data_IF_244353725603
#
_entry.id   IF_244353725603
#
_cell.length_a   1.000
_cell.length_b   1.000
_cell.length_c   1.000
_cell.angle_alpha   90.00
_cell.angle_beta   90.00
_cell.angle_gamma   90.00
#
_symmetry.space_group_name_H-M   'P 1'
#
loop_
_entity.id
_entity.type
_entity.pdbx_description
1 polymer ?
#
# COMPACT_ATOMS: atom_id res chain seq x y z
N UNK A 1 35.60 49.15 -6.01
CA UNK A 1 34.55 49.30 -4.80
C UNK A 1 33.20 48.72 -5.66
N UNK A 2 32.51 49.37 -6.64
CA UNK A 2 31.31 49.32 -7.16
C UNK A 2 31.03 47.36 -7.83
N UNK A 3 32.42 47.28 -8.12
CA UNK A 3 32.52 45.90 -8.83
C UNK A 3 31.96 44.61 -7.71
N UNK A 4 32.38 44.88 -6.26
CA UNK A 4 31.90 44.00 -5.49
C UNK A 4 30.68 44.10 -5.00
N UNK A 5 30.11 45.08 -5.37
CA UNK A 5 29.01 45.26 -4.92
C UNK A 5 27.66 45.24 -5.92
N UNK A 6 28.34 44.56 -7.30
CA UNK A 6 27.26 43.65 -8.10
C UNK A 6 27.72 42.23 -8.02
N UNK A 7 28.84 41.64 -7.05
CA UNK A 7 28.45 40.41 -7.46
C UNK A 7 27.81 39.52 -6.06
N UNK A 8 28.51 40.82 -4.66
CA UNK A 8 27.25 40.53 -3.85
C UNK A 8 25.83 40.37 -4.57
N UNK A 9 25.31 41.51 -4.91
CA UNK A 9 23.72 41.59 -5.58
C UNK A 9 23.22 40.38 -6.17
N UNK A 10 24.41 39.97 -6.76
CA UNK A 10 24.28 38.69 -7.58
C UNK A 10 24.05 37.07 -7.16
N UNK A 11 25.28 37.29 -6.01
CA UNK A 11 24.85 35.89 -5.07
C UNK A 11 24.19 35.95 -4.10
N UNK A 12 23.18 36.98 -3.67
CA UNK A 12 22.17 37.31 -2.78
C UNK A 12 20.84 36.63 -4.20
N UNK A 13 20.93 37.37 -4.62
CA UNK A 13 19.25 36.84 -5.80
C UNK A 13 19.56 35.08 -6.05
N UNK A 14 20.69 34.69 -6.57
CA UNK A 14 21.05 33.27 -6.55
C UNK A 14 20.49 32.44 -5.25
N UNK A 15 20.72 32.68 -4.19
CA UNK A 15 20.22 32.07 -3.03
C UNK A 15 18.95 32.15 -2.19
N UNK A 16 18.55 33.45 -2.76
CA UNK A 16 17.22 33.34 -2.68
C UNK A 16 16.04 32.57 -3.95
N UNK A 17 16.68 32.12 -4.95
CA UNK A 17 16.27 31.35 -6.01
C UNK A 17 16.55 30.47 -5.82
N UNK A 18 17.08 29.80 -5.39
CA UNK A 18 17.91 28.05 -4.59
C UNK A 18 16.96 27.75 -3.58
N UNK A 19 16.11 28.84 -2.64
CA UNK A 19 15.36 28.15 -1.86
C UNK A 19 14.09 28.51 -2.29
N UNK A 20 13.53 29.04 -2.87
CA UNK A 20 12.22 29.23 -3.80
C UNK A 20 11.94 27.82 -4.76
N UNK A 21 13.23 27.43 -5.45
CA UNK A 21 13.29 26.30 -6.49
C UNK A 21 12.95 24.94 -5.36
N UNK A 22 13.91 25.28 -4.16
CA UNK A 22 13.33 23.81 -3.42
C UNK A 22 11.94 23.58 -3.01
N UNK A 23 11.23 24.56 -2.85
CA UNK A 23 9.55 24.55 -2.46
C UNK A 23 9.09 24.26 -3.68
N UNK A 24 9.97 24.22 -5.22
CA UNK A 24 8.81 24.21 -6.16
C UNK A 24 9.14 22.88 -7.06
N UNK A 25 10.77 21.83 -6.87
CA UNK A 25 10.99 20.30 -7.15
C UNK A 25 10.23 19.66 -6.00
N UNK A 26 9.98 20.49 -4.81
CA UNK A 26 8.93 19.38 -4.12
C UNK A 26 7.64 18.92 -4.51
N UNK A 27 7.36 19.66 -5.60
CA UNK A 27 5.64 19.74 -6.11
C UNK A 27 5.19 19.06 -7.26
N UNK A 28 6.69 19.04 -7.97
CA UNK A 28 6.00 18.32 -9.56
C UNK A 28 6.67 16.71 -9.56
N UNK A 29 6.42 16.46 -8.04
CA UNK A 29 6.44 14.32 -8.19
C UNK A 29 4.57 14.31 -7.70
N UNK A 30 4.16 13.47 -8.58
CA UNK A 30 3.19 12.82 -8.56
C UNK A 30 1.54 13.14 -8.66
N UNK A 31 0.90 13.79 -9.31
CA UNK A 31 -0.45 14.27 -9.79
C UNK A 31 -0.46 13.14 -10.60
N UNK A 32 -0.53 11.88 -10.13
CA UNK A 32 -1.20 10.42 -10.43
C UNK A 32 -2.25 10.32 -9.08
N UNK A 33 -3.25 10.37 -9.04
CA UNK A 33 -4.45 10.06 -8.39
C UNK A 33 -4.01 8.99 -7.36
N UNK A 34 -3.13 9.16 -6.39
CA UNK A 34 -3.72 8.09 -5.39
C UNK A 34 -4.20 8.64 -4.10
N UNK A 35 -5.92 7.86 -4.37
CA UNK A 35 -6.50 8.10 -3.17
C UNK A 35 -5.61 8.18 -1.99
N UNK A 36 -5.56 8.53 -0.77
CA UNK A 36 -4.84 8.71 0.19
C UNK A 36 -5.59 7.52 0.96
N UNK A 37 -4.72 6.66 0.93
CA UNK A 37 -5.54 5.43 1.64
C UNK A 37 -4.41 5.48 3.03
N UNK A 38 -4.17 6.74 3.85
CA UNK A 38 -3.98 7.17 4.79
C UNK A 38 -2.95 5.94 5.69
N UNK A 39 -1.81 6.16 5.71
CA UNK A 39 -0.75 5.34 5.81
C UNK A 39 -1.15 5.01 7.49
N UNK A 40 -1.33 6.38 8.21
CA UNK A 40 -1.44 5.46 9.31
C UNK A 40 -3.04 4.43 10.11
N UNK A 41 -3.69 4.38 8.76
CA UNK A 41 -4.53 3.36 9.17
C UNK A 41 -4.26 1.39 8.86
N UNK A 42 -3.22 1.42 8.16
CA UNK A 42 -2.35 0.06 8.10
C UNK A 42 -1.37 0.36 9.09
N UNK A 43 -1.29 0.85 9.91
CA UNK A 43 -0.05 0.51 10.70
C UNK A 43 -0.80 -0.16 11.85
N UNK A 44 -2.08 0.00 12.55
CA UNK A 44 -2.37 -0.36 13.75
C UNK A 44 -2.95 -1.82 13.09
N UNK A 45 -3.74 -2.53 11.76
CA UNK A 45 -3.69 -3.32 11.29
C UNK A 45 -2.68 -4.42 11.30
N UNK A 46 -1.46 -3.92 10.61
CA UNK A 46 -0.19 -4.48 11.01
C UNK A 46 0.25 -5.06 11.85
N UNK A 47 0.04 -4.49 13.13
CA UNK A 47 0.76 -4.40 14.51
C UNK A 47 -0.18 -6.00 15.14
N UNK A 48 -1.51 -5.82 14.71
CA UNK A 48 -2.60 -6.83 15.25
C UNK A 48 -2.34 -8.07 14.32
N UNK A 49 -2.28 -8.17 13.16
CA UNK A 49 -2.03 -9.00 11.92
C UNK A 49 -0.58 -10.12 12.16
N UNK A 50 0.10 -9.23 12.31
CA UNK A 50 1.66 -9.53 12.73
C UNK A 50 1.44 -11.35 13.95
N UNK A 51 0.31 -10.85 14.58
CA UNK A 51 0.76 -11.95 16.12
C UNK A 51 -0.15 -12.70 15.56
N UNK A 52 -0.86 -13.10 14.26
CA UNK A 52 -1.88 -14.19 13.20
C UNK A 52 -0.81 -14.60 12.19
N UNK A 53 -1.28 -16.46 12.49
CA UNK A 53 -0.80 -17.21 11.53
C UNK A 53 -2.01 -17.24 10.52
N UNK A 54 -1.93 -16.21 9.67
CA UNK A 54 -2.89 -16.66 8.55
C UNK A 54 -2.23 -18.02 7.24
N UNK A 55 -2.27 -18.93 7.44
CA UNK A 55 -1.45 -20.03 6.86
C UNK A 55 -2.36 -20.51 5.79
N UNK A 56 -3.57 -20.87 6.32
CA UNK A 56 -4.28 -20.92 5.11
C UNK A 56 -5.09 -19.90 3.83
N UNK A 57 -4.85 -18.80 4.19
CA UNK A 57 -4.47 -17.72 3.27
C UNK A 57 -3.88 -17.62 2.73
N UNK A 58 -2.10 -17.68 2.95
CA UNK A 58 -1.08 -18.33 2.19
C UNK A 58 -1.45 -19.08 1.27
N UNK A 59 -1.64 -19.99 2.12
CA UNK A 59 -1.90 -21.25 0.99
C UNK A 59 -2.86 -21.46 -0.18
N UNK A 60 -4.05 -20.90 0.05
CA UNK A 60 -5.30 -20.08 -0.82
C UNK A 60 -4.80 -19.96 -2.12
N UNK A 61 -3.66 -18.52 -1.71
CA UNK A 61 -2.99 -17.77 -2.93
C UNK A 61 -2.28 -18.50 -3.44
N UNK A 62 -1.65 -19.53 -3.03
CA UNK A 62 -1.05 -20.64 -4.05
C UNK A 62 -1.72 -21.69 -4.64
N UNK A 63 -2.68 -22.36 -3.97
CA UNK A 63 -3.00 -23.54 -4.46
C UNK A 63 -4.17 -23.48 -4.25
N UNK A 64 -5.52 -24.14 -5.50
CA UNK A 64 -6.53 -24.25 -5.01
C UNK A 64 -7.13 -25.39 -4.01
N UNK A 65 -8.24 -24.94 -3.16
CA UNK A 65 -8.70 -26.26 -2.45
C UNK A 65 -9.67 -25.30 -1.34
N UNK A 66 -10.90 -25.86 -1.30
CA UNK A 66 -12.19 -25.74 -0.62
C UNK A 66 -11.68 -25.56 1.20
N UNK A 67 -10.39 -26.76 1.61
CA UNK A 67 -10.40 -27.12 2.54
C UNK A 67 -9.14 -25.44 3.13
N UNK A 68 -8.51 -25.15 2.18
CA UNK A 68 -7.78 -23.77 2.46
C UNK A 68 -8.63 -22.30 2.40
N UNK A 69 -9.77 -22.54 1.48
CA UNK A 69 -10.55 -21.42 1.50
C UNK A 69 -11.07 -21.44 2.33
N UNK A 70 -11.69 -22.43 3.24
CA UNK A 70 -12.83 -22.13 4.55
C UNK A 70 -11.49 -21.94 5.63
N UNK A 71 -10.23 -22.80 5.88
CA UNK A 71 -8.85 -22.09 6.67
C UNK A 71 -8.99 -20.62 6.49
N UNK A 72 -8.67 -19.79 5.46
CA UNK A 72 -8.65 -18.42 4.96
C UNK A 72 -9.73 -18.01 5.42
N UNK A 73 -11.53 -18.27 5.43
CA UNK A 73 -12.26 -17.53 5.98
C UNK A 73 -12.40 -17.41 7.34
N UNK A 74 -11.76 -18.41 8.25
CA UNK A 74 -11.42 -18.62 9.35
C UNK A 74 -10.86 -17.85 9.94
N UNK A 75 -9.76 -17.48 9.71
CA UNK A 75 -8.52 -16.54 9.61
C UNK A 75 -9.13 -14.97 9.50
N UNK A 76 -9.36 -15.30 8.43
CA UNK A 76 -10.09 -13.83 8.57
C UNK A 76 -11.03 -12.82 9.13
N UNK A 77 -12.52 -14.40 9.61
CA UNK A 77 -13.09 -13.28 10.64
C UNK A 77 -12.38 -13.61 11.82
N UNK A 78 -11.36 -13.78 12.55
CA UNK A 78 -10.86 -12.97 13.47
C UNK A 78 -10.05 -11.86 13.44
N UNK A 79 -10.37 -11.53 12.14
CA UNK A 79 -9.95 -9.92 12.55
C UNK A 79 -11.62 -8.87 12.31
N UNK A 80 -11.61 -8.11 13.73
CA UNK A 80 -13.18 -7.84 13.71
C UNK A 80 -13.08 -6.20 12.64
N UNK A 81 -12.03 -6.09 12.12
CA UNK A 81 -12.04 -4.83 11.23
C UNK A 81 -11.69 -5.29 9.61
N UNK A 82 -12.50 -4.68 9.10
CA UNK A 82 -12.80 -5.06 7.75
C UNK A 82 -11.62 -4.38 6.60
N UNK A 83 -11.32 -3.25 7.02
CA UNK A 83 -10.16 -2.67 6.67
C UNK A 83 -8.71 -3.55 6.94
N UNK A 84 -8.93 -4.16 8.37
CA UNK A 84 -7.70 -5.15 8.78
C UNK A 84 -7.73 -6.63 7.85
N UNK A 85 -9.08 -7.13 7.61
CA UNK A 85 -8.89 -7.78 6.74
C UNK A 85 -8.55 -7.85 5.14
N UNK A 86 -8.69 -6.81 4.45
CA UNK A 86 -7.72 -6.74 3.52
C UNK A 86 -6.30 -6.34 3.60
N UNK A 87 -5.98 -5.68 4.78
CA UNK A 87 -4.60 -5.77 4.79
C UNK A 87 -3.30 -6.79 4.88
N UNK A 88 -4.43 -7.70 6.36
CA UNK A 88 -3.68 -9.11 6.08
C UNK A 88 -3.96 -10.12 4.91
N UNK A 89 -4.72 -9.70 3.44
CA UNK A 89 -4.40 -10.48 2.55
C UNK A 89 -3.14 -9.93 1.74
N UNK A 90 -3.15 -8.35 2.06
CA UNK A 90 -2.12 -7.85 1.07
C UNK A 90 -0.67 -8.21 1.52
N UNK A 91 -0.47 -8.30 2.99
CA UNK A 91 0.39 -8.55 3.93
C UNK A 91 0.78 -10.41 3.10
N UNK A 92 0.02 -11.35 2.84
CA UNK A 92 0.31 -12.22 2.44
C UNK A 92 0.60 -12.47 0.79
N UNK A 93 -0.05 -11.82 -0.05
CA UNK A 93 0.77 -11.79 -1.41
C UNK A 93 2.09 -10.54 -1.36
N UNK A 94 2.41 -10.07 -0.44
CA UNK A 94 3.68 -8.98 -0.62
C UNK A 94 4.47 -9.56 -1.10
N UNK A 95 5.43 -9.36 -2.23
CA UNK A 95 6.74 -9.83 -2.76
C UNK A 95 5.92 -10.88 -3.76
N UNK A 96 4.76 -11.00 -4.58
CA UNK A 96 4.59 -11.47 -5.73
C UNK A 96 4.82 -10.53 -7.14
N UNK A 97 4.85 -11.36 -7.34
CA UNK A 97 5.13 -10.66 -9.05
C UNK A 97 3.74 -10.23 -9.81
N UNK A 98 3.97 -9.37 -10.50
CA UNK A 98 3.05 -8.56 -11.13
C UNK A 98 1.78 -9.11 -11.48
N UNK A 99 2.10 -10.39 -12.08
CA UNK A 99 1.34 -12.06 -12.81
C UNK A 99 0.48 -12.08 -11.69
N UNK A 100 1.51 -12.44 -10.78
CA UNK A 100 1.00 -13.52 -9.84
C UNK A 100 -0.07 -12.57 -8.35
N UNK A 101 0.14 -11.48 -8.47
CA UNK A 101 -0.42 -10.64 -8.21
C UNK A 101 -2.16 -10.17 -8.74
N UNK A 102 -2.25 -10.27 -10.07
CA UNK A 102 -3.65 -10.37 -10.48
C UNK A 102 -4.29 -11.51 -10.55
N UNK A 103 -4.20 -12.64 -10.16
CA UNK A 103 -4.23 -14.00 -9.76
C UNK A 103 -4.81 -14.49 -8.49
N UNK A 104 -3.98 -13.54 -7.30
CA UNK A 104 -4.22 -13.13 -6.43
C UNK A 104 -5.42 -12.81 -5.90
N UNK A 105 -5.71 -11.14 -6.22
CA UNK A 105 -6.68 -10.63 -6.78
C UNK A 105 -7.99 -10.99 -6.84
N UNK A 106 -7.85 -11.98 -7.93
CA UNK A 106 -9.18 -12.94 -8.42
C UNK A 106 -9.81 -13.87 -7.47
N UNK A 107 -8.40 -14.67 -6.31
CA UNK A 107 -8.63 -15.25 -5.59
C UNK A 107 -9.56 -14.72 -4.15
N UNK A 108 -8.70 -13.53 -4.58
CA UNK A 108 -9.71 -12.77 -3.04
C UNK A 108 -11.08 -12.27 -3.38
N UNK A 109 -11.47 -11.79 -4.38
CA UNK A 109 -12.76 -11.72 -5.24
C UNK A 109 -13.71 -13.10 -4.69
N UNK A 110 -13.00 -14.05 -5.29
CA UNK A 110 -13.39 -15.19 -4.74
C UNK A 110 -13.93 -16.01 -3.55
N UNK A 111 -13.13 -15.39 -2.53
CA UNK A 111 -13.11 -15.51 -1.03
C UNK A 111 -14.23 -14.56 -0.46
N UNK A 112 -14.25 -13.05 -1.21
CA UNK A 112 -15.84 -12.46 -0.71
C UNK A 112 -16.78 -13.02 -0.49
N UNK A 113 -17.02 -13.84 -2.17
CA UNK A 113 -18.39 -14.64 -1.83
C UNK A 113 -18.33 -15.80 -1.47
N UNK A 114 -17.29 -16.89 -1.12
CA UNK A 114 -17.24 -18.00 -0.40
C UNK A 114 -17.42 -17.54 1.36
N UNK A 115 -16.95 -16.79 1.83
CA UNK A 115 -16.49 -16.54 3.03
C UNK A 115 -18.17 -15.42 3.49
N UNK A 116 -18.67 -14.78 2.44
CA UNK A 116 -20.04 -14.04 2.51
C UNK A 116 -19.53 -12.41 2.92
N UNK A 117 -17.85 -12.05 2.96
CA UNK A 117 -17.26 -10.57 3.37
C UNK A 117 -17.16 -10.18 2.26
N UNK A 118 -18.46 -8.81 1.58
CA UNK A 118 -18.12 -8.24 0.43
C UNK A 118 -17.56 -7.20 0.73
N UNK A 119 -17.01 -6.70 1.86
CA UNK A 119 -15.83 -5.60 2.35
C UNK A 119 -14.68 -6.27 1.10
N UNK A 120 -14.35 -7.65 0.76
CA UNK A 120 -13.31 -7.72 0.45
C UNK A 120 -12.99 -7.89 -0.91
N UNK A 121 -14.21 -7.46 -1.93
CA UNK A 121 -14.38 -7.09 -3.53
C UNK A 121 -13.55 -5.97 -3.52
N UNK A 122 -14.02 -4.76 -2.31
CA UNK A 122 -13.51 -3.36 -2.46
C UNK A 122 -12.18 -3.24 -2.12
N UNK A 123 -11.69 -4.50 -1.89
CA UNK A 123 -9.81 -4.66 -1.74
C UNK A 123 -8.66 -4.26 -2.33
N UNK A 124 -7.99 -2.80 -2.87
CA UNK A 124 -7.49 -2.95 -4.16
C UNK A 124 -6.13 -3.75 -3.63
N UNK A 125 -6.12 -4.82 -4.06
CA UNK A 125 -4.95 -5.58 -4.12
C UNK A 125 -3.81 -5.52 -5.27
N UNK A 126 -3.12 -4.09 -4.76
CA UNK A 126 -2.51 -3.70 -5.81
C UNK A 126 -1.03 -4.42 -4.71
N UNK A 127 0.28 -4.56 -5.54
CA UNK A 127 1.36 -4.62 -5.60
C UNK A 127 1.48 -3.23 -4.96
N UNK A 128 2.03 -2.84 -3.61
CA UNK A 128 3.13 -1.80 -3.29
C UNK A 128 4.38 -1.93 -3.70
N UNK A 129 4.17 -1.28 -5.18
CA UNK A 129 6.38 -0.78 -5.33
C UNK A 129 6.68 -0.09 -4.47
N UNK A 130 7.32 -0.69 -3.85
CA UNK A 130 7.95 0.09 -2.98
C UNK A 130 9.57 0.22 -3.88
N UNK A 131 9.89 1.34 -4.47
CA UNK A 131 11.28 2.07 -4.89
C UNK A 131 11.64 2.38 -4.41
#
# INVERSE_FOLDING_TARGET
>A
MARFAIIYALLMFLLAFAEALRKVYQTIITTTEFDEQDPSQSEKCRSQLSRMSMNSCKYYMLLPGSFLEQGCCKELERVNDPECRCEALRQRVQGYGQEQLQEAAMKVEGLADTCEMQELRSCQIRGQQEF
#
